data_IF_330865176080
#
_entry.id   IF_330865176080
#
_cell.length_a   1.000
_cell.length_b   1.000
_cell.length_c   1.000
_cell.angle_alpha   90.00
_cell.angle_beta   90.00
_cell.angle_gamma   90.00
#
_symmetry.space_group_name_H-M   'P 1'
#
loop_
_entity.id
_entity.type
_entity.pdbx_description
1 polymer ?
#
# COMPACT_ATOMS: atom_id res chain seq x y z
N UNK A 1 -18.86 -2.32 4.17
CA UNK A 1 -17.33 -2.12 3.99
C UNK A 1 -17.07 -2.56 3.16
N UNK A 2 -17.08 -3.66 2.19
CA UNK A 2 -16.17 -4.02 0.92
C UNK A 2 -16.80 -2.70 -0.22
N UNK A 3 -18.02 -2.37 -0.15
CA UNK A 3 -18.70 -1.45 -1.75
C UNK A 3 -17.43 -0.26 -0.92
N UNK A 4 -17.41 0.07 -0.02
CA UNK A 4 -17.08 1.33 0.35
C UNK A 4 -16.00 1.29 -0.21
N UNK A 5 -14.50 0.09 0.31
CA UNK A 5 -13.37 -0.30 -0.33
C UNK A 5 -13.07 -0.27 -2.02
N UNK A 6 -13.90 -0.69 -2.28
CA UNK A 6 -13.79 -0.51 -4.09
C UNK A 6 -14.19 0.69 -4.51
N UNK A 7 -15.07 1.53 -4.05
CA UNK A 7 -15.44 2.69 -4.73
C UNK A 7 -14.39 4.20 -3.82
N UNK A 8 -14.31 3.84 -2.98
CA UNK A 8 -12.94 4.80 -2.52
C UNK A 8 -11.43 5.07 -2.94
N UNK A 9 -11.53 6.33 -3.47
CA UNK A 9 -9.93 6.63 -4.28
C UNK A 9 -8.88 6.92 -3.38
N UNK A 10 -7.95 7.08 -3.67
CA UNK A 10 -6.60 7.92 -2.87
C UNK A 10 -6.76 9.14 -3.12
N UNK A 11 -6.87 9.51 -4.37
CA UNK A 11 -7.04 10.87 -4.62
C UNK A 11 -7.85 11.53 -4.50
N UNK A 12 -8.99 11.20 -4.21
CA UNK A 12 -9.97 11.56 -2.64
C UNK A 12 -10.37 11.43 -1.14
N UNK A 13 -9.05 10.80 -1.27
CA UNK A 13 -8.89 10.30 0.52
C UNK A 13 -9.26 11.38 1.46
N UNK A 14 -9.17 12.90 1.23
CA UNK A 14 -9.07 14.01 2.32
C UNK A 14 -10.78 14.39 2.00
N UNK A 15 -11.59 13.34 1.40
CA UNK A 15 -13.10 13.83 0.69
C UNK A 15 -13.60 12.60 1.38
N UNK A 16 -13.46 11.70 1.64
CA UNK A 16 -14.11 9.96 1.95
C UNK A 16 -13.97 10.40 3.37
N UNK A 17 -15.31 9.24 3.79
CA UNK A 17 -16.03 9.13 4.81
C UNK A 17 -14.89 8.61 6.33
N UNK A 18 -13.83 7.69 5.57
CA UNK A 18 -12.96 7.18 6.66
C UNK A 18 -11.81 8.06 6.49
N UNK A 19 -11.16 8.28 5.39
CA UNK A 19 -9.87 9.14 5.14
C UNK A 19 -10.22 9.98 5.71
N UNK A 20 -11.13 11.25 5.59
CA UNK A 20 -11.41 12.35 6.58
C UNK A 20 -11.00 12.26 7.63
N UNK A 21 -10.54 11.12 8.39
CA UNK A 21 -10.75 11.05 10.13
C UNK A 21 -9.38 11.70 10.43
N UNK A 22 -9.09 12.53 11.53
CA UNK A 22 -8.47 12.61 11.82
C UNK A 22 -7.30 11.74 12.08
N UNK A 23 -5.72 11.66 11.67
CA UNK A 23 -4.84 10.93 11.50
C UNK A 23 -4.93 9.88 11.10
N UNK A 24 -6.10 9.52 9.95
CA UNK A 24 -5.91 8.92 8.87
C UNK A 24 -5.11 8.92 7.85
N UNK A 25 -4.01 9.22 7.95
CA UNK A 25 -3.31 8.52 6.73
C UNK A 25 -2.89 7.60 5.67
N UNK A 26 -2.56 7.80 4.75
CA UNK A 26 -2.32 6.79 3.12
C UNK A 26 -1.65 5.90 3.21
N UNK A 27 -0.98 5.11 4.12
CA UNK A 27 -1.01 4.12 4.83
C UNK A 27 -2.20 3.10 5.31
N UNK A 28 -2.64 3.91 6.39
CA UNK A 28 -4.10 3.84 6.96
C UNK A 28 -5.24 3.47 6.39
N UNK A 29 -5.32 4.70 5.14
CA UNK A 29 -6.58 4.36 3.93
C UNK A 29 -6.11 3.57 3.47
N UNK A 30 -5.25 3.02 3.09
CA UNK A 30 -4.62 1.99 2.09
C UNK A 30 -4.97 0.10 3.11
N UNK A 31 -4.63 0.49 4.12
CA UNK A 31 -4.76 -0.84 4.83
C UNK A 31 -6.14 -1.24 5.05
N UNK A 32 -6.69 -0.40 5.26
CA UNK A 32 -8.09 -0.52 5.68
C UNK A 32 -8.77 -1.30 3.86
N UNK A 33 -8.53 -0.46 3.12
CA UNK A 33 -8.67 -1.01 1.48
C UNK A 33 -8.32 -2.58 1.31
N UNK A 34 -6.81 -2.89 1.88
CA UNK A 34 -6.95 -4.30 1.80
C UNK A 34 -7.43 -4.81 2.74
N UNK A 35 -8.06 -4.25 4.28
CA UNK A 35 -8.95 -5.52 5.07
C UNK A 35 -10.08 -5.73 4.71
N UNK A 36 -10.70 -5.01 3.66
CA UNK A 36 -12.08 -5.20 2.90
C UNK A 36 -11.77 -5.87 1.22
N UNK A 37 -10.59 -6.31 1.17
CA UNK A 37 -10.02 -7.37 -0.03
C UNK A 37 -10.10 -6.25 -1.25
N UNK A 38 -9.36 -5.38 -1.25
CA UNK A 38 -8.66 -4.53 -2.39
C UNK A 38 -7.29 -4.83 -2.43
N UNK A 39 -6.91 -5.52 -4.05
CA UNK A 39 -5.63 -5.62 -4.07
C UNK A 39 -4.63 -4.31 -4.08
N UNK A 40 -4.07 -4.00 -2.74
CA UNK A 40 -3.24 -3.00 -3.43
C UNK A 40 -2.50 -2.69 -2.09
N UNK A 41 -1.42 -2.23 -1.93
CA UNK A 41 0.07 -1.75 -0.98
C UNK A 41 -0.35 -1.19 0.26
N UNK A 42 0.12 -1.41 1.16
CA UNK A 42 -0.18 -0.46 2.25
C UNK A 42 1.55 0.07 2.31
N UNK A 43 1.91 1.96 1.94
CA UNK A 43 2.89 2.22 2.01
C UNK A 43 3.64 2.68 3.30
N UNK A 44 3.95 1.95 4.38
CA UNK A 44 4.41 1.79 5.48
C UNK A 44 6.17 2.25 5.72
N UNK A 45 6.62 2.09 6.86
CA UNK A 45 8.13 2.01 7.12
C UNK A 45 8.47 0.30 6.34
N UNK A 46 7.83 -0.12 6.95
CA UNK A 46 8.62 -1.89 5.73
C UNK A 46 9.07 -1.41 4.17
N UNK A 47 7.88 -1.70 3.48
CA UNK A 47 7.56 -1.12 2.10
C UNK A 47 8.71 -0.34 1.57
N UNK A 48 8.64 0.82 2.08
CA UNK A 48 9.67 1.82 1.79
C UNK A 48 10.63 1.75 2.29
N UNK A 49 11.04 1.22 3.42
CA UNK A 49 12.40 0.39 3.77
C UNK A 49 13.30 -0.36 2.28
N UNK A 50 12.53 -1.23 2.18
CA UNK A 50 12.51 -2.53 0.85
C UNK A 50 13.18 -1.59 -0.50
N UNK A 51 11.62 -0.58 -0.71
CA UNK A 51 11.72 0.17 -2.04
C UNK A 51 13.31 0.70 -1.89
N UNK A 52 13.49 1.37 -0.69
CA UNK A 52 14.96 2.11 -0.54
C UNK A 52 16.30 1.55 -0.48
N UNK A 53 16.27 0.07 -0.34
CA UNK A 53 17.60 -0.86 0.29
C UNK A 53 17.68 -2.08 -0.89
N UNK A 54 16.96 -1.93 -1.23
CA UNK A 54 17.28 -3.26 -2.60
C UNK A 54 17.07 -2.28 -4.08
N UNK A 55 16.17 -1.55 -4.19
CA UNK A 55 15.82 -0.61 -5.58
C UNK A 55 16.54 0.81 -5.67
N UNK A 56 16.95 1.02 -4.28
CA UNK A 56 17.34 2.45 -3.99
C UNK A 56 16.74 3.69 -4.70
N UNK A 57 14.85 3.77 -4.06
CA UNK A 57 13.96 4.25 -5.01
C UNK A 57 13.56 4.97 -3.27
N UNK A 58 14.00 6.13 -2.81
CA UNK A 58 13.16 6.69 -1.89
C UNK A 58 12.30 7.55 -2.38
N UNK A 59 11.14 6.92 -2.13
CA UNK A 59 9.64 7.48 -2.37
C UNK A 59 8.65 8.18 -1.34
N UNK A 60 7.66 8.79 -1.76
CA UNK A 60 6.75 9.12 -1.18
C UNK A 60 5.87 8.34 -1.30
N UNK A 61 4.55 8.48 -0.50
CA UNK A 61 3.65 6.96 0.05
C UNK A 61 3.03 7.01 -1.32
N UNK A 62 1.97 7.76 -2.02
CA UNK A 62 2.06 7.63 -3.44
C UNK A 62 2.48 6.96 -4.74
N UNK A 63 4.13 7.83 -4.29
CA UNK A 63 5.04 6.80 -5.81
C UNK A 63 5.38 5.39 -5.06
N UNK A 64 5.48 5.18 -4.09
CA UNK A 64 5.86 3.88 -3.28
C UNK A 64 4.76 2.70 -3.68
N UNK A 65 3.29 3.32 -3.86
CA UNK A 65 2.31 2.68 -4.16
C UNK A 65 2.55 2.14 -5.82
N UNK A 66 2.58 3.23 -6.47
CA UNK A 66 2.96 2.88 -7.86
C UNK A 66 3.92 2.41 -7.97
N UNK A 67 5.38 2.08 -7.47
CA UNK A 67 6.48 1.49 -7.85
C UNK A 67 6.03 -0.50 -7.34
N UNK A 68 4.99 -0.57 -6.18
CA UNK A 68 4.64 -1.48 -6.18
C UNK A 68 3.64 -1.99 -7.14
N UNK A 69 2.99 -1.48 -7.56
CA UNK A 69 2.01 -2.29 -8.59
C UNK A 69 2.52 -2.15 -9.77
N UNK A 70 3.25 -1.53 -10.34
CA UNK A 70 4.54 -1.72 -11.27
C UNK A 70 5.92 -3.10 -11.47
N UNK A 71 5.90 -3.14 -10.01
CA UNK A 71 6.70 -4.74 -9.04
C UNK A 71 5.60 -5.66 -9.59
N UNK A 72 4.42 -5.85 -8.80
CA UNK A 72 3.48 -6.66 -9.27
C UNK A 72 2.82 -6.77 -10.65
N UNK A 73 3.15 -5.94 -11.75
CA UNK A 73 2.75 -6.00 -13.05
C UNK A 73 3.64 -7.03 -13.60
N UNK A 74 5.15 -6.25 -13.49
CA UNK A 74 5.77 -7.23 -14.00
C UNK A 74 6.64 -8.92 -13.81
N UNK A 75 5.89 -8.64 -12.06
CA UNK A 75 5.94 -10.31 -11.62
C UNK A 75 4.96 -11.53 -12.03
N UNK A 76 3.62 -10.62 -12.11
CA UNK A 76 2.90 -11.28 -12.11
C UNK A 76 2.20 -11.44 -11.32
N UNK A 77 3.10 -11.24 -9.77
CA UNK A 77 2.28 -11.60 -8.33
C UNK A 77 0.52 -10.50 -8.32
N UNK A 78 -0.20 -10.52 -7.78
CA UNK A 78 -1.05 -9.56 -7.12
C UNK A 78 -0.47 -8.82 -6.32
N UNK A 79 -0.72 -7.28 -6.43
CA UNK A 79 0.18 -5.54 -5.39
C UNK A 79 0.07 -6.67 -3.63
N UNK A 80 -1.16 -6.97 -3.68
CA UNK A 80 -1.04 -7.50 -2.00
C UNK A 80 -0.17 -8.90 -1.58
N UNK A 81 0.32 -9.45 -2.74
CA UNK A 81 1.06 -10.43 -2.56
C UNK A 81 3.04 -9.76 -2.35
N UNK A 82 3.37 -8.82 -3.55
CA UNK A 82 4.13 -8.01 -2.81
C UNK A 82 4.07 -7.01 -1.80
N UNK A 83 3.32 -6.45 -1.25
CA UNK A 83 3.35 -6.48 0.14
C UNK A 83 3.21 -7.27 1.46
N UNK A 84 3.34 -7.98 0.98
CA UNK A 84 3.25 -9.35 2.37
C UNK A 84 4.47 -9.96 2.25
N UNK A 85 5.28 -9.98 0.82
CA UNK A 85 6.68 -10.38 0.88
C UNK A 85 7.52 -9.13 1.00
N UNK A 86 7.13 -8.49 0.81
CA UNK A 86 8.42 -7.12 1.28
C UNK A 86 7.85 -6.84 2.89
N UNK A 87 6.83 -7.08 3.86
CA UNK A 87 6.70 -6.79 5.09
C UNK A 87 7.57 -7.87 5.58
N UNK A 88 7.09 -9.25 5.18
CA UNK A 88 8.18 -10.57 5.48
C UNK A 88 9.48 -10.71 5.74
N UNK A 89 9.84 -10.13 4.69
CA UNK A 89 11.26 -10.07 4.34
C UNK A 89 11.80 -9.03 4.96
N UNK A 90 11.34 -7.69 5.25
CA UNK A 90 11.78 -6.53 6.04
C UNK A 90 12.08 -7.34 7.51
N UNK A 91 10.77 -7.45 7.71
CA UNK A 91 10.74 -8.23 9.09
C UNK A 91 11.41 -9.34 9.65
N UNK A 92 12.33 -10.07 9.02
CA UNK A 92 13.15 -10.96 9.10
C UNK A 92 13.03 -12.61 9.45
N UNK A 93 11.15 -12.50 9.26
CA UNK A 93 10.31 -13.75 9.47
C UNK A 93 10.18 -14.49 8.02
N UNK A 94 10.72 -15.12 8.05
CA UNK A 94 11.02 -16.39 6.53
C UNK A 94 10.12 -17.67 6.83
#
# INVERSE_FOLDING_TARGET
MKNWAENAKLDKRKNDILGSIKNVGVATFQHLRINFGIDTVKPDQRVKEILEKEFNLKLSSEKAILAVEEIAHITGFKVIEIDQIFVKYASGYY
#
